data_IF_299473396894
#
_entry.id   IF_299473396894
#
_cell.length_a   1.000
_cell.length_b   1.000
_cell.length_c   1.000
_cell.angle_alpha   90.00
_cell.angle_beta   90.00
_cell.angle_gamma   90.00
#
_symmetry.space_group_name_H-M   'P 1'
#
loop_
_entity.id
_entity.type
_entity.pdbx_description
1 polymer ?
#
# COMPACT_ATOMS: atom_id res chain seq x y z
N UNK A 1 -16.87 0.12 9.47
CA UNK A 1 -16.59 0.14 7.50
C UNK A 1 -15.64 0.48 7.24
N UNK A 2 -15.30 -0.08 6.02
CA UNK A 2 -14.11 0.18 5.57
C UNK A 2 -14.31 0.43 3.72
N UNK A 3 -13.75 1.20 3.47
CA UNK A 3 -13.75 2.20 1.95
C UNK A 3 -12.39 2.05 0.85
N UNK A 4 -12.78 1.63 -0.36
CA UNK A 4 -11.98 1.72 -1.29
C UNK A 4 -11.71 2.82 -2.03
N UNK A 5 -10.74 3.46 -1.67
CA UNK A 5 -10.11 5.08 -2.82
C UNK A 5 -9.39 4.50 -3.86
N UNK A 6 -9.04 5.01 -5.11
CA UNK A 6 -8.05 5.29 -5.70
C UNK A 6 -7.25 6.60 -5.35
N UNK A 7 -5.93 6.15 -4.87
CA UNK A 7 -4.76 7.01 -4.40
C UNK A 7 -3.91 6.75 -5.93
N UNK A 8 -2.60 7.86 -5.74
CA UNK A 8 -2.20 8.34 -6.90
C UNK A 8 -0.46 8.23 -6.00
N UNK A 9 0.63 7.17 -6.27
CA UNK A 9 1.84 7.92 -5.64
C UNK A 9 2.73 7.71 -6.57
N UNK A 10 3.97 8.01 -6.43
CA UNK A 10 5.39 8.37 -7.62
C UNK A 10 5.65 6.99 -7.01
N UNK A 11 6.38 5.66 -8.23
CA UNK A 11 7.26 4.69 -7.70
C UNK A 11 8.43 4.92 -8.78
N UNK A 12 9.50 4.48 -8.12
CA UNK A 12 10.99 4.29 -9.28
C UNK A 12 10.72 2.53 -9.89
N UNK A 13 10.61 3.10 -11.24
CA UNK A 13 10.92 1.88 -12.04
C UNK A 13 12.00 1.77 -12.63
N UNK A 14 12.69 0.55 -13.47
CA UNK A 14 13.75 0.08 -14.32
C UNK A 14 12.88 1.28 -15.75
N UNK A 15 13.58 1.40 -16.72
CA UNK A 15 12.97 1.44 -18.13
C UNK A 15 13.16 0.11 -18.42
N UNK A 16 14.12 -0.65 -18.63
CA UNK A 16 14.52 -1.76 -18.95
C UNK A 16 13.56 -2.89 -18.55
N UNK A 17 12.56 -2.55 -17.64
CA UNK A 17 11.41 -3.96 -17.40
C UNK A 17 11.92 -4.73 -16.23
N UNK A 18 13.30 -4.59 -15.46
CA UNK A 18 13.79 -5.15 -14.28
C UNK A 18 12.90 -4.77 -13.10
N UNK A 19 12.44 -5.34 -12.43
CA UNK A 19 11.61 -5.24 -10.72
C UNK A 19 12.95 -5.12 -9.70
N UNK A 20 12.85 -4.25 -9.13
CA UNK A 20 14.08 -3.51 -8.11
C UNK A 20 13.62 -4.16 -6.84
N UNK A 21 14.48 -4.69 -6.18
CA UNK A 21 14.07 -5.42 -4.83
C UNK A 21 13.73 -4.67 -3.80
N UNK A 22 12.47 -4.46 -2.82
CA UNK A 22 11.63 -3.26 -1.87
C UNK A 22 12.91 -3.03 -1.61
N UNK A 23 14.16 -3.47 -1.23
CA UNK A 23 15.37 -2.92 -0.06
C UNK A 23 16.11 -1.85 -0.36
N UNK A 24 16.12 -1.78 -1.57
CA UNK A 24 16.82 -1.37 -2.44
C UNK A 24 16.49 0.70 -2.54
N UNK A 25 14.74 0.64 -2.28
CA UNK A 25 14.19 2.30 -2.59
C UNK A 25 14.42 2.94 -1.19
N UNK A 26 14.86 2.17 0.19
CA UNK A 26 14.88 2.98 1.67
C UNK A 26 16.25 3.28 1.64
N UNK A 27 17.45 3.24 0.81
CA UNK A 27 18.47 3.16 1.56
C UNK A 27 19.31 4.13 0.95
N UNK A 28 19.43 5.61 1.59
CA UNK A 28 20.57 6.71 1.43
C UNK A 28 19.72 7.74 0.34
N UNK A 29 20.39 9.49 1.02
CA UNK A 29 20.18 10.55 0.88
C UNK A 29 20.65 10.64 -0.34
N UNK A 30 20.49 10.07 -1.47
CA UNK A 30 21.11 10.19 -3.09
C UNK A 30 20.28 10.36 -3.96
N UNK A 31 20.31 11.71 -4.46
CA UNK A 31 18.94 11.99 -5.79
C UNK A 31 19.15 10.49 -6.86
N UNK A 32 19.73 10.18 -6.92
CA UNK A 32 19.92 9.56 -8.11
C UNK A 32 19.85 7.58 -7.85
N UNK A 33 18.85 6.92 -8.58
CA UNK A 33 18.97 5.69 -8.35
C UNK A 33 19.56 4.90 -10.00
N UNK A 34 20.13 3.83 -9.64
CA UNK A 34 20.18 2.87 -10.68
C UNK A 34 20.34 1.62 -10.22
N UNK A 35 19.38 0.63 -11.93
CA UNK A 35 19.33 -0.77 -11.34
C UNK A 35 20.39 -1.29 -11.19
N UNK A 36 20.50 -1.98 -10.51
CA UNK A 36 21.19 -3.35 -10.62
C UNK A 36 21.42 -4.14 -10.81
N UNK A 37 20.60 -4.78 -12.53
CA UNK A 37 20.86 -5.57 -13.19
C UNK A 37 21.17 -5.09 -14.23
N UNK A 38 21.03 -3.63 -14.61
CA UNK A 38 21.30 -3.31 -15.77
C UNK A 38 22.28 -2.04 -15.95
N UNK A 39 22.22 -1.43 -14.69
CA UNK A 39 23.15 -0.07 -14.54
C UNK A 39 22.28 1.30 -15.27
N UNK A 40 20.94 0.76 -15.96
CA UNK A 40 20.28 2.11 -16.05
C UNK A 40 19.47 2.95 -15.01
N UNK A 41 19.48 4.04 -15.50
CA UNK A 41 18.72 5.11 -14.22
C UNK A 41 17.45 4.40 -14.00
N UNK A 42 17.13 4.75 -12.85
CA UNK A 42 15.56 4.44 -12.07
C UNK A 42 14.79 6.31 -12.35
N UNK A 43 13.59 5.65 -13.23
CA UNK A 43 12.76 6.76 -13.59
C UNK A 43 11.52 6.44 -12.41
N UNK A 44 11.00 7.85 -12.00
CA UNK A 44 9.49 7.96 -11.87
C UNK A 44 8.60 7.81 -12.45
N UNK A 45 7.44 7.11 -12.16
CA UNK A 45 6.36 7.15 -12.46
C UNK A 45 5.35 7.67 -11.78
N UNK A 46 3.87 8.22 -12.26
CA UNK A 46 2.64 8.18 -10.97
C UNK A 46 1.95 6.75 -11.41
N UNK A 47 1.41 5.95 -10.19
CA UNK A 47 1.01 4.62 -9.88
C UNK A 47 -0.69 5.34 -9.67
N UNK A 48 -1.63 4.37 -9.96
CA UNK A 48 -2.87 4.12 -9.18
C UNK A 48 -2.85 3.17 -8.74
N UNK A 49 -2.79 3.13 -7.22
CA UNK A 49 -4.05 1.56 -6.99
C UNK A 49 -4.94 1.97 -6.10
N UNK A 50 -5.49 0.64 -5.28
CA UNK A 50 -6.93 0.95 -4.28
C UNK A 50 -6.26 0.29 -3.24
N UNK A 51 -6.77 1.61 -2.23
CA UNK A 51 -6.28 1.55 -0.88
C UNK A 51 -6.99 1.60 -0.01
N UNK A 52 -7.78 0.85 1.26
CA UNK A 52 -8.55 0.79 1.75
C UNK A 52 -8.43 1.65 2.85
N UNK A 53 -9.53 2.64 3.32
CA UNK A 53 -9.75 3.61 4.31
C UNK A 53 -11.36 3.01 5.62
N UNK A 54 -10.48 3.61 6.88
CA UNK A 54 -11.92 2.90 7.26
C UNK A 54 -12.82 4.48 7.45
N UNK A 55 -13.88 3.84 6.74
CA UNK A 55 -15.27 5.08 7.23
C UNK A 55 -15.49 5.85 8.08
N UNK A 56 -15.11 5.12 9.47
CA UNK A 56 -15.40 5.91 10.41
C UNK A 56 -14.04 6.74 11.00
N UNK A 57 -12.90 6.41 10.97
CA UNK A 57 -12.22 7.65 11.65
C UNK A 57 -10.51 7.95 10.23
N UNK A 58 -10.92 7.55 8.93
CA UNK A 58 -10.58 7.68 8.20
C UNK A 58 -8.94 7.54 7.71
N UNK A 59 -8.74 6.50 8.53
CA UNK A 59 -7.02 6.11 8.92
C UNK A 59 -7.20 5.31 7.71
N UNK A 60 -6.08 5.16 7.07
CA UNK A 60 -5.75 3.59 5.77
C UNK A 60 -5.67 2.41 6.95
N UNK A 61 -6.30 1.15 6.19
CA UNK A 61 -6.39 0.19 6.88
C UNK A 61 -5.89 -0.81 5.45
N UNK A 62 -5.25 -2.20 6.38
CA UNK A 62 -5.22 -2.79 5.08
C UNK A 62 -7.00 -3.75 5.22
N UNK A 63 -7.33 -4.08 4.01
CA UNK A 63 -8.37 -4.84 3.02
C UNK A 63 -8.65 -6.57 4.31
N UNK A 64 -7.78 -7.01 4.12
CA UNK A 64 -7.38 -8.33 5.18
C UNK A 64 -7.61 -8.21 6.69
N UNK A 65 -7.86 -7.03 7.18
CA UNK A 65 -8.32 -6.48 8.56
C UNK A 65 -9.80 -6.70 8.68
N UNK A 66 -9.81 -7.49 9.99
CA UNK A 66 -11.50 -7.25 10.57
C UNK A 66 -11.89 -6.56 11.24
N UNK A 67 -11.21 -5.69 11.74
CA UNK A 67 -11.35 -4.62 12.42
C UNK A 67 -10.16 -3.45 12.42
N UNK A 68 -10.46 -2.24 12.28
CA UNK A 68 -9.85 -0.92 12.11
C UNK A 68 -8.82 -0.63 13.82
N UNK A 69 -7.56 -0.78 13.88
CA UNK A 69 -6.53 -0.53 15.06
C UNK A 69 -6.70 0.92 15.60
N UNK A 70 -6.99 1.85 14.84
CA UNK A 70 -7.34 3.01 15.14
C UNK A 70 -9.02 3.30 16.01
N UNK A 71 -9.67 2.65 15.66
CA UNK A 71 -11.15 3.41 16.61
C UNK A 71 -11.82 2.16 16.65
N UNK A 72 -11.28 0.84 16.61
CA UNK A 72 -12.19 -0.52 16.69
C UNK A 72 -13.04 -0.77 16.26
N UNK A 73 -13.17 0.47 14.91
CA UNK A 73 -14.82 -0.74 14.04
C UNK A 73 -14.38 -1.58 12.98
N UNK A 74 -15.41 -2.15 13.30
CA UNK A 74 -15.75 -3.74 12.51
C UNK A 74 -15.79 -3.53 11.10
N UNK A 75 -15.21 -4.48 10.16
CA UNK A 75 -15.11 -4.32 8.96
C UNK A 75 -16.61 -4.55 8.14
N UNK A 76 -17.59 -4.75 8.89
CA UNK A 76 -18.62 -4.90 8.58
C UNK A 76 -18.83 -6.55 7.70
N UNK A 77 -19.41 -7.89 8.42
CA UNK A 77 -19.36 -9.12 7.72
C UNK A 77 -19.20 -10.64 8.84
N UNK A 78 -19.41 -9.70 10.28
CA UNK A 78 -18.81 -10.54 11.09
C UNK A 78 -20.34 -9.76 12.24
N UNK A 79 -21.89 -10.90 11.33
CA UNK A 79 -22.63 -10.32 12.64
C UNK A 79 -22.06 -11.55 13.27
N UNK A 80 -22.01 -11.27 14.87
CA UNK A 80 -21.82 -11.69 15.88
C UNK A 80 -23.44 -12.69 15.91
N UNK A 81 -23.68 -13.68 15.41
CA UNK A 81 -24.96 -14.68 15.38
C UNK A 81 -24.48 -15.92 14.87
N UNK A 82 -23.57 -15.91 15.80
CA UNK A 82 -23.26 -17.24 16.38
C UNK A 82 -21.92 -18.19 17.15
N UNK A 83 -22.21 -17.33 18.80
CA UNK A 83 -21.24 -17.57 19.57
C UNK A 83 -22.49 -17.66 20.76
N UNK A 84 -23.65 -18.75 21.45
CA UNK A 84 -23.92 -18.88 22.13
C UNK A 84 -23.23 -20.17 22.48
N UNK A 85 -23.03 -20.08 23.53
CA UNK A 85 -22.61 -21.60 24.46
C UNK A 85 -23.25 -22.75 24.22
#
# INVERSE_FOLDING_TARGET
MFTTIKVSTFEGYCPNGHSPLPDLLTQSNHSVRFCFLCGALIEERQVSYDAAYCSTCNSPVSPTWNFCPYCGQGRQGVTPANITD
#
